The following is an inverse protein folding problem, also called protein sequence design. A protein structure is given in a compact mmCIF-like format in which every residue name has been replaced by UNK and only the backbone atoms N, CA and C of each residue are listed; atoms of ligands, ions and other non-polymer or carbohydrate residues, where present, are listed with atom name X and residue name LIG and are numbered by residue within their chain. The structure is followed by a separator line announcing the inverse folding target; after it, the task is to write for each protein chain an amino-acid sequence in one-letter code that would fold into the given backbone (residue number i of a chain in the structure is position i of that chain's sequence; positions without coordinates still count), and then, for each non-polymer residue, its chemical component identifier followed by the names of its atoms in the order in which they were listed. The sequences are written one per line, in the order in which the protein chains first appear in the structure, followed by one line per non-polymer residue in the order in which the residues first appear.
data_IF_920874880041
#
_entry.id   IF_920874880041
#
_cell.length_a   1.000
_cell.length_b   1.000
_cell.length_c   1.000
_cell.angle_alpha   90.00
_cell.angle_beta   90.00
_cell.angle_gamma   90.00
#
_symmetry.space_group_name_H-M   'P 1'
#
loop_
_entity.id
_entity.type
_entity.pdbx_description
1 polymer ?
2 non-polymer ?
3 water ?
#
# COMPACT_ATOMS: atom_id res chain seq x y z
N UNK A 1 -18.36 -11.62 0.65
CA UNK A 1 -17.08 -11.04 0.16
C UNK A 1 -16.62 -9.83 0.99
N UNK A 2 -17.56 -8.95 1.34
CA UNK A 2 -17.25 -7.55 1.68
C UNK A 2 -17.23 -7.24 3.21
N UNK A 3 -18.20 -7.76 3.96
CA UNK A 3 -18.29 -7.47 5.40
C UNK A 3 -17.34 -8.44 6.12
N UNK A 4 -17.14 -8.25 7.41
CA UNK A 4 -16.08 -8.96 8.15
C UNK A 4 -16.48 -10.29 8.81
N UNK A 5 -15.59 -11.30 8.73
CA UNK A 5 -15.72 -12.57 9.45
C UNK A 5 -15.27 -12.35 10.90
N UNK A 6 -15.93 -12.99 11.85
CA UNK A 6 -15.82 -12.61 13.30
C UNK A 6 -14.38 -12.62 13.88
N UNK A 7 -13.53 -13.47 13.36
CA UNK A 7 -12.10 -13.40 13.63
C UNK A 7 -11.51 -12.05 13.21
N UNK A 8 -11.97 -11.51 12.08
CA UNK A 8 -11.57 -10.18 11.62
C UNK A 8 -12.12 -9.14 12.54
N UNK A 9 -13.41 -9.25 12.81
CA UNK A 9 -14.09 -8.29 13.66
C UNK A 9 -13.39 -8.24 15.04
N UNK A 10 -12.92 -9.38 15.52
CA UNK A 10 -12.29 -9.45 16.85
C UNK A 10 -10.92 -8.79 16.86
N UNK A 11 -10.10 -9.16 15.87
CA UNK A 11 -8.80 -8.57 15.68
C UNK A 11 -8.86 -7.06 15.62
N UNK A 12 -9.90 -6.49 15.00
CA UNK A 12 -10.10 -5.01 14.96
C UNK A 12 -10.46 -4.35 16.31
N UNK A 13 -11.50 -4.86 16.93
CA UNK A 13 -11.89 -4.45 18.30
C UNK A 13 -10.73 -4.55 19.29
N UNK A 14 -9.99 -5.66 19.21
CA UNK A 14 -8.78 -5.90 19.96
C UNK A 14 -7.68 -4.84 19.75
N UNK A 15 -7.51 -4.38 18.51
CA UNK A 15 -6.54 -3.26 18.27
C UNK A 15 -7.10 -1.97 18.86
N UNK A 16 -8.36 -1.70 18.58
CA UNK A 16 -8.92 -0.43 19.04
C UNK A 16 -8.82 -0.38 20.59
N UNK A 17 -9.20 -1.48 21.22
CA UNK A 17 -8.96 -1.75 22.65
C UNK A 17 -7.58 -1.28 23.12
N UNK A 18 -6.54 -1.91 22.58
CA UNK A 18 -5.14 -1.56 22.91
C UNK A 18 -4.81 -0.08 22.73
N UNK A 19 -5.35 0.51 21.68
CA UNK A 19 -4.93 1.83 21.27
C UNK A 19 -5.27 2.84 22.36
N UNK A 20 -6.51 2.77 22.83
CA UNK A 20 -7.02 3.58 23.95
C UNK A 20 -6.27 3.31 25.26
N UNK A 21 -5.68 2.14 25.37
CA UNK A 21 -4.87 1.79 26.53
C UNK A 21 -3.43 2.30 26.47
N UNK A 22 -3.00 2.84 25.34
CA UNK A 22 -1.60 3.25 25.17
C UNK A 22 -1.33 4.57 25.82
N UNK A 23 -2.35 5.40 25.96
CA UNK A 23 -2.16 6.71 26.54
C UNK A 23 -1.58 7.66 25.52
N UNK A 24 -0.94 8.72 25.99
CA UNK A 24 -0.45 9.78 25.11
C UNK A 24 0.94 9.47 24.61
N UNK A 25 1.16 9.68 23.33
CA UNK A 25 2.41 9.30 22.72
C UNK A 25 3.38 10.46 22.73
N UNK A 26 4.59 10.26 23.26
CA UNK A 26 5.66 11.24 23.09
C UNK A 26 7.01 10.57 22.91
N UNK A 27 7.91 11.38 22.39
CA UNK A 27 9.08 10.93 21.75
C UNK A 27 9.97 10.18 22.68
N UNK A 28 10.19 10.72 23.87
CA UNK A 28 11.11 10.02 24.75
C UNK A 28 10.51 8.76 25.37
N UNK A 29 9.30 8.34 24.97
CA UNK A 29 8.80 7.00 25.38
C UNK A 29 9.11 5.89 24.39
N UNK A 30 9.85 6.24 23.34
CA UNK A 30 10.16 5.27 22.27
C UNK A 30 11.62 4.90 22.22
N UNK A 31 11.88 3.61 22.04
CA UNK A 31 13.22 3.07 21.94
C UNK A 31 13.37 2.47 20.58
N UNK A 32 14.30 2.98 19.83
CA UNK A 32 14.47 2.57 18.47
C UNK A 32 15.21 1.26 18.35
N UNK A 33 14.60 0.29 17.70
CA UNK A 33 15.19 -1.04 17.58
C UNK A 33 15.90 -1.14 16.26
N UNK A 34 15.22 -0.79 15.18
CA UNK A 34 15.81 -0.86 13.86
C UNK A 34 15.00 -0.02 12.88
N UNK A 35 15.52 0.11 11.66
CA UNK A 35 14.88 0.83 10.59
C UNK A 35 14.10 -0.18 9.78
N UNK A 36 12.84 0.12 9.52
CA UNK A 36 12.01 -0.80 8.72
C UNK A 36 12.09 -0.47 7.25
N UNK A 37 12.09 0.82 6.94
CA UNK A 37 12.26 1.26 5.59
C UNK A 37 12.15 2.74 5.51
N UNK A 38 12.39 3.25 4.31
CA UNK A 38 12.39 4.66 4.08
C UNK A 38 11.05 5.06 3.45
N UNK A 39 10.42 6.06 4.03
CA UNK A 39 9.25 6.75 3.45
C UNK A 39 9.68 7.92 2.55
N UNK A 40 8.72 8.62 1.98
CA UNK A 40 9.01 9.73 1.04
C UNK A 40 9.55 10.91 1.81
N UNK A 41 8.92 11.22 2.92
CA UNK A 41 9.34 12.37 3.71
C UNK A 41 10.22 12.02 4.88
N UNK A 42 10.56 10.73 5.00
CA UNK A 42 11.37 10.31 6.14
C UNK A 42 11.46 8.79 6.26
N UNK A 43 11.57 8.33 7.51
CA UNK A 43 11.97 6.97 7.79
C UNK A 43 11.00 6.29 8.75
N UNK A 44 10.79 5.00 8.51
CA UNK A 44 9.90 4.23 9.33
C UNK A 44 10.80 3.33 10.20
N UNK A 45 10.68 3.48 11.51
CA UNK A 45 11.50 2.69 12.46
C UNK A 45 10.62 1.69 13.20
N UNK A 46 11.21 0.56 13.52
CA UNK A 46 10.62 -0.30 14.50
C UNK A 46 11.10 0.18 15.84
N UNK A 47 10.14 0.32 16.75
CA UNK A 47 10.35 0.90 18.04
C UNK A 47 9.51 0.17 19.06
N UNK A 48 10.02 0.17 20.28
CA UNK A 48 9.27 -0.27 21.42
C UNK A 48 8.83 0.97 22.19
N UNK A 49 7.57 0.95 22.57
CA UNK A 49 6.95 1.96 23.35
C UNK A 49 7.11 1.62 24.84
N UNK A 50 8.04 2.32 25.50
CA UNK A 50 8.42 2.00 26.87
C UNK A 50 7.29 1.70 27.82
N UNK A 51 6.30 2.60 27.95
CA UNK A 51 5.22 2.33 28.88
C UNK A 51 4.46 1.07 28.62
N UNK A 52 3.83 0.96 27.45
CA UNK A 52 2.96 -0.19 27.16
C UNK A 52 3.76 -1.41 26.90
N UNK A 53 5.05 -1.24 26.62
CA UNK A 53 5.85 -2.33 26.13
C UNK A 53 5.46 -2.75 24.69
N UNK A 54 4.48 -2.11 24.07
CA UNK A 54 4.15 -2.44 22.64
C UNK A 54 5.29 -2.16 21.64
N UNK A 55 5.46 -3.07 20.70
CA UNK A 55 6.25 -2.82 19.49
C UNK A 55 5.37 -2.09 18.47
N UNK A 56 5.89 -1.00 17.92
CA UNK A 56 5.20 -0.23 16.90
C UNK A 56 6.10 0.05 15.68
N UNK A 57 5.49 0.55 14.61
CA UNK A 57 6.21 1.22 13.53
C UNK A 57 5.95 2.69 13.66
N UNK A 58 7.01 3.47 13.59
CA UNK A 58 6.94 4.91 13.76
C UNK A 58 7.59 5.55 12.55
N UNK A 59 6.76 6.26 11.79
CA UNK A 59 7.18 6.95 10.60
C UNK A 59 7.51 8.39 11.04
N UNK A 60 8.74 8.83 10.76
CA UNK A 60 9.22 10.20 11.13
C UNK A 60 9.25 11.07 9.91
N UNK A 61 8.37 12.07 9.81
CA UNK A 61 8.38 12.99 8.67
C UNK A 61 8.94 14.36 9.08
N UNK A 62 10.09 14.67 8.50
CA UNK A 62 10.81 15.89 8.82
C UNK A 62 10.19 17.01 8.06
N UNK A 63 9.44 17.84 8.77
CA UNK A 63 8.57 18.79 8.10
C UNK A 63 8.14 19.83 9.09
N UNK A 64 8.29 21.09 8.72
CA UNK A 64 8.03 22.19 9.59
C UNK A 64 6.56 22.53 9.54
N UNK A 65 5.92 22.59 10.70
CA UNK A 65 4.52 22.96 10.79
C UNK A 65 4.36 24.24 11.62
N UNK A 66 3.89 25.29 10.97
CA UNK A 66 3.66 26.56 11.63
C UNK A 66 2.73 26.32 12.85
N UNK A 67 3.10 26.88 14.01
CA UNK A 67 2.26 26.89 15.23
C UNK A 67 0.78 27.22 14.98
N UNK A 68 0.49 28.25 14.19
CA UNK A 68 -0.91 28.66 13.91
C UNK A 68 -1.76 27.54 13.33
N UNK A 69 -1.15 26.63 12.57
CA UNK A 69 -1.89 25.50 12.05
C UNK A 69 -1.46 24.20 12.71
N UNK A 70 -0.52 24.27 13.66
CA UNK A 70 0.15 23.07 14.16
C UNK A 70 -0.81 21.92 14.42
N UNK A 71 -1.80 22.12 15.29
CA UNK A 71 -2.90 21.14 15.39
C UNK A 71 -3.88 21.55 14.32
N UNK A 72 -5.02 20.89 14.19
CA UNK A 72 -5.89 21.18 13.06
C UNK A 72 -5.38 20.39 11.85
N UNK A 73 -4.09 20.54 11.54
CA UNK A 73 -3.36 19.63 10.63
C UNK A 73 -3.38 18.21 11.21
N UNK A 74 -2.88 18.11 12.43
CA UNK A 74 -2.85 16.91 13.23
C UNK A 74 -4.26 16.37 13.45
N UNK A 75 -5.18 17.26 13.80
CA UNK A 75 -6.54 16.84 14.01
C UNK A 75 -6.88 15.99 12.84
N UNK A 76 -6.57 16.52 11.67
CA UNK A 76 -6.92 15.90 10.41
C UNK A 76 -6.05 14.63 10.12
N UNK A 77 -4.81 14.60 10.58
CA UNK A 77 -4.00 13.39 10.44
C UNK A 77 -4.70 12.23 11.09
N UNK A 78 -5.03 12.41 12.37
CA UNK A 78 -5.82 11.44 13.13
C UNK A 78 -7.04 10.99 12.32
N UNK A 79 -7.81 11.95 11.87
CA UNK A 79 -8.99 11.64 11.07
C UNK A 79 -8.67 10.92 9.76
N UNK A 80 -7.55 11.28 9.16
CA UNK A 80 -7.27 10.74 7.83
C UNK A 80 -6.58 9.39 7.87
N UNK A 81 -5.82 9.11 8.90
CA UNK A 81 -5.01 7.88 8.92
C UNK A 81 -5.46 6.84 9.92
N UNK A 82 -6.57 7.11 10.59
CA UNK A 82 -7.14 6.09 11.42
C UNK A 82 -8.24 5.40 10.66
N UNK A 83 -8.02 4.11 10.42
CA UNK A 83 -8.99 3.33 9.74
C UNK A 83 -9.41 2.24 10.65
N UNK A 84 -10.46 1.56 10.23
CA UNK A 84 -10.97 0.39 10.88
C UNK A 84 -11.23 -0.71 9.86
N UNK A 85 -10.15 -1.21 9.24
CA UNK A 85 -10.24 -2.31 8.29
C UNK A 85 -9.17 -3.35 8.51
N UNK A 86 -9.49 -4.62 8.24
CA UNK A 86 -8.45 -5.63 8.26
C UNK A 86 -7.38 -5.40 7.16
N UNK A 87 -7.63 -4.52 6.20
CA UNK A 87 -6.75 -4.45 5.05
C UNK A 87 -5.93 -3.19 5.00
N UNK A 88 -6.08 -2.36 6.03
CA UNK A 88 -5.31 -1.18 6.29
C UNK A 88 -4.61 -1.30 7.63
N UNK A 89 -3.30 -0.93 7.61
CA UNK A 89 -2.48 -1.10 8.80
C UNK A 89 -3.02 -0.28 9.96
N UNK A 90 -2.90 -0.84 11.14
CA UNK A 90 -3.48 -0.22 12.31
C UNK A 90 -2.79 1.05 12.68
N UNK A 91 -3.58 2.01 13.16
CA UNK A 91 -3.09 3.35 13.53
C UNK A 91 -3.11 3.58 15.04
N UNK A 92 -1.97 3.78 15.69
CA UNK A 92 -1.96 4.09 17.14
C UNK A 92 -2.20 5.57 17.44
N UNK A 93 -1.44 6.43 16.81
CA UNK A 93 -1.64 7.87 16.91
C UNK A 93 -0.53 8.59 16.19
N UNK A 94 -0.60 9.92 16.24
CA UNK A 94 0.32 10.81 15.54
C UNK A 94 0.65 12.01 16.41
N UNK A 95 1.90 12.45 16.47
CA UNK A 95 2.21 13.66 17.22
C UNK A 95 3.33 14.42 16.56
N UNK A 96 3.57 15.65 17.05
CA UNK A 96 4.58 16.55 16.51
C UNK A 96 5.61 16.89 17.58
N UNK A 97 6.86 17.01 17.19
CA UNK A 97 7.88 17.50 18.12
C UNK A 97 9.14 17.84 17.37
N UNK A 98 9.53 19.12 17.41
CA UNK A 98 10.82 19.58 16.91
C UNK A 98 10.96 19.33 15.44
N UNK A 99 9.99 19.80 14.65
CA UNK A 99 10.06 19.62 13.20
C UNK A 99 9.96 18.16 12.77
N UNK A 100 9.27 17.35 13.57
CA UNK A 100 9.02 15.93 13.26
C UNK A 100 7.59 15.61 13.54
N UNK A 101 6.88 15.18 12.52
CA UNK A 101 5.59 14.61 12.75
C UNK A 101 5.87 13.10 12.87
N UNK A 102 5.30 12.50 13.90
CA UNK A 102 5.44 11.07 14.09
C UNK A 102 4.10 10.42 13.79
N UNK A 103 4.10 9.34 13.02
CA UNK A 103 2.93 8.48 12.86
C UNK A 103 3.21 7.08 13.38
N UNK A 104 2.43 6.68 14.40
CA UNK A 104 2.60 5.39 15.05
C UNK A 104 1.56 4.39 14.60
N UNK A 105 2.07 3.23 14.23
CA UNK A 105 1.29 2.24 13.58
C UNK A 105 1.54 0.91 14.17
N UNK A 106 0.60 0.05 13.87
CA UNK A 106 0.75 -1.34 14.04
C UNK A 106 1.99 -1.82 13.32
N UNK A 107 2.85 -2.57 14.02
CA UNK A 107 4.03 -3.16 13.43
C UNK A 107 3.69 -4.38 12.62
N UNK A 108 3.99 -4.37 11.31
CA UNK A 108 3.84 -5.54 10.53
C UNK A 108 5.21 -6.22 10.35
N UNK A 109 5.33 -7.43 10.88
CA UNK A 109 6.62 -8.07 11.09
C UNK A 109 7.14 -8.67 9.86
N UNK A 110 6.29 -8.81 8.85
CA UNK A 110 6.76 -9.34 7.60
C UNK A 110 7.37 -8.28 6.70
N UNK A 111 7.26 -7.02 7.04
CA UNK A 111 7.78 -5.96 6.17
C UNK A 111 6.90 -5.70 4.92
N UNK A 112 7.43 -4.91 3.99
CA UNK A 112 6.76 -4.58 2.73
C UNK A 112 7.12 -5.54 1.60
N UNK A 113 6.29 -5.58 0.54
CA UNK A 113 6.51 -6.61 -0.49
C UNK A 113 7.68 -6.28 -1.39
N UNK A 114 8.12 -5.03 -1.42
CA UNK A 114 9.37 -4.70 -2.09
C UNK A 114 10.56 -5.37 -1.45
N UNK A 115 10.58 -5.49 -0.10
CA UNK A 115 11.65 -6.20 0.59
C UNK A 115 11.47 -7.71 0.42
N UNK A 116 10.26 -8.17 0.59
CA UNK A 116 9.98 -9.51 0.43
C UNK A 116 10.36 -9.94 -1.01
N UNK A 117 10.10 -9.10 -2.03
CA UNK A 117 10.49 -9.44 -3.41
C UNK A 117 11.96 -9.70 -3.54
N UNK A 118 12.77 -8.88 -2.90
CA UNK A 118 14.20 -9.09 -2.85
C UNK A 118 14.61 -10.36 -2.17
N UNK A 119 14.02 -10.71 -1.02
CA UNK A 119 14.27 -12.00 -0.43
C UNK A 119 13.85 -13.17 -1.34
N UNK A 120 12.70 -13.09 -1.98
CA UNK A 120 12.19 -14.24 -2.72
C UNK A 120 12.66 -14.37 -4.16
N UNK A 121 13.21 -13.30 -4.77
CA UNK A 121 13.36 -13.25 -6.26
C UNK A 121 12.05 -12.95 -7.01
N UNK A 122 11.09 -13.87 -6.93
CA UNK A 122 9.76 -13.70 -7.51
C UNK A 122 8.69 -14.15 -6.52
N UNK A 123 7.49 -13.56 -6.55
CA UNK A 123 6.39 -13.97 -5.65
C UNK A 123 5.42 -14.81 -6.44
N UNK A 124 5.06 -15.98 -5.94
CA UNK A 124 4.29 -16.78 -6.83
C UNK A 124 2.82 -16.38 -6.95
N UNK A 125 2.27 -16.72 -8.09
CA UNK A 125 0.89 -16.42 -8.44
C UNK A 125 -0.13 -16.60 -7.38
N UNK A 126 -0.16 -17.75 -6.72
CA UNK A 126 -1.20 -18.01 -5.75
C UNK A 126 -1.12 -17.09 -4.59
N UNK A 127 0.11 -16.78 -4.23
CA UNK A 127 0.43 -15.77 -3.22
C UNK A 127 -0.08 -14.35 -3.64
N UNK A 128 0.18 -14.00 -4.89
CA UNK A 128 -0.26 -12.70 -5.43
C UNK A 128 -1.78 -12.66 -5.56
N UNK A 129 -2.38 -13.81 -5.76
CA UNK A 129 -3.83 -13.92 -5.68
C UNK A 129 -4.37 -13.43 -4.36
N UNK A 130 -3.75 -13.86 -3.27
CA UNK A 130 -4.23 -13.42 -1.96
C UNK A 130 -3.80 -11.95 -1.78
N UNK A 131 -2.70 -11.55 -2.41
CA UNK A 131 -2.31 -10.14 -2.27
C UNK A 131 -3.35 -9.25 -2.98
N UNK A 132 -3.80 -9.69 -4.13
CA UNK A 132 -4.78 -8.93 -4.88
C UNK A 132 -6.08 -8.69 -4.17
N UNK A 133 -6.59 -9.73 -3.57
CA UNK A 133 -7.79 -9.64 -2.81
C UNK A 133 -7.62 -8.55 -1.78
N UNK A 134 -6.53 -8.63 -1.02
CA UNK A 134 -6.27 -7.66 0.04
C UNK A 134 -6.15 -6.20 -0.42
N UNK A 135 -5.50 -6.02 -1.54
CA UNK A 135 -5.29 -4.68 -2.06
C UNK A 135 -6.67 -4.17 -2.50
N UNK A 136 -7.39 -4.97 -3.27
CA UNK A 136 -8.72 -4.62 -3.78
C UNK A 136 -9.64 -4.28 -2.64
N UNK A 137 -9.65 -5.09 -1.60
CA UNK A 137 -10.48 -4.79 -0.46
C UNK A 137 -10.03 -3.55 0.32
N UNK A 138 -8.74 -3.40 0.49
CA UNK A 138 -8.23 -2.16 1.13
C UNK A 138 -8.58 -0.91 0.37
N UNK A 139 -8.39 -0.93 -0.96
CA UNK A 139 -8.69 0.23 -1.76
C UNK A 139 -10.18 0.51 -1.82
N UNK A 140 -10.98 -0.55 -1.81
CA UNK A 140 -12.41 -0.40 -1.67
C UNK A 140 -12.79 0.37 -0.43
N UNK A 141 -12.22 -0.06 0.70
CA UNK A 141 -12.47 0.60 1.98
C UNK A 141 -12.03 2.07 2.01
N UNK A 142 -10.85 2.32 1.51
CA UNK A 142 -10.33 3.68 1.50
C UNK A 142 -11.27 4.58 0.70
N UNK A 143 -11.78 4.02 -0.41
CA UNK A 143 -12.65 4.79 -1.29
C UNK A 143 -14.06 5.04 -0.71
N UNK A 144 -14.62 4.06 0.00
CA UNK A 144 -15.97 4.21 0.59
C UNK A 144 -15.93 5.15 1.75
N UNK A 145 -14.90 5.02 2.56
CA UNK A 145 -14.93 5.60 3.89
C UNK A 145 -14.03 6.77 4.13
N UNK A 146 -13.17 7.13 3.17
CA UNK A 146 -12.07 8.09 3.50
C UNK A 146 -11.77 9.20 2.55
N UNK A 147 -11.85 8.97 1.26
CA UNK A 147 -11.01 9.77 0.39
C UNK A 147 -11.54 10.08 -0.98
N UNK A 148 -10.99 11.15 -1.53
CA UNK A 148 -10.90 11.34 -2.95
C UNK A 148 -9.38 11.47 -3.20
N UNK A 149 -8.73 10.41 -3.71
CA UNK A 149 -7.26 10.40 -3.92
C UNK A 149 -6.75 9.67 -5.17
N UNK A 150 -5.58 10.06 -5.65
CA UNK A 150 -4.74 9.15 -6.41
C UNK A 150 -4.12 8.24 -5.37
N UNK A 151 -4.51 6.99 -5.40
CA UNK A 151 -3.79 6.01 -4.62
C UNK A 151 -3.16 5.04 -5.59
N UNK A 152 -1.85 5.18 -5.80
CA UNK A 152 -1.09 4.35 -6.69
C UNK A 152 -0.20 3.36 -5.92
N UNK A 153 -0.63 2.12 -5.88
CA UNK A 153 -0.06 1.12 -5.02
C UNK A 153 1.23 0.49 -5.61
N UNK A 154 2.30 0.53 -4.84
CA UNK A 154 3.57 -0.07 -5.18
C UNK A 154 3.81 -1.21 -4.21
N UNK A 155 4.70 -2.11 -4.56
CA UNK A 155 4.94 -3.22 -3.64
C UNK A 155 5.42 -2.73 -2.28
N UNK A 156 6.11 -1.57 -2.27
CA UNK A 156 6.56 -0.95 -1.04
C UNK A 156 5.44 -0.43 -0.18
N UNK A 157 4.20 -0.41 -0.73
CA UNK A 157 3.05 0.04 0.04
C UNK A 157 2.20 -1.07 0.55
N UNK A 158 2.61 -2.31 0.28
CA UNK A 158 1.89 -3.47 0.76
C UNK A 158 2.63 -4.19 1.91
N UNK A 159 1.97 -4.33 3.04
CA UNK A 159 2.59 -4.92 4.24
C UNK A 159 2.03 -6.31 4.47
N UNK A 160 2.89 -7.21 4.96
CA UNK A 160 2.49 -8.55 5.40
C UNK A 160 3.00 -8.90 6.80
N UNK A 161 2.34 -9.82 7.50
CA UNK A 161 2.85 -10.30 8.78
C UNK A 161 2.81 -11.83 8.91
N UNK A 162 3.36 -12.34 10.00
CA UNK A 162 3.50 -13.75 10.22
C UNK A 162 2.17 -14.41 10.59
N UNK A 163 1.16 -13.63 10.93
CA UNK A 163 -0.22 -14.14 10.97
C UNK A 163 -0.81 -14.37 9.62
N UNK A 164 -0.06 -14.01 8.57
CA UNK A 164 -0.56 -14.16 7.25
C UNK A 164 -1.50 -13.06 6.80
N UNK A 165 -1.48 -11.92 7.46
CA UNK A 165 -2.31 -10.78 7.08
C UNK A 165 -1.59 -10.00 6.02
N UNK A 166 -2.37 -9.34 5.15
CA UNK A 166 -1.87 -8.47 4.07
C UNK A 166 -2.63 -7.15 4.19
N UNK A 167 -1.92 -6.03 4.42
CA UNK A 167 -2.50 -4.72 4.65
C UNK A 167 -1.76 -3.62 3.91
N UNK A 168 -2.55 -2.65 3.45
CA UNK A 168 -1.90 -1.51 2.84
C UNK A 168 -1.20 -0.73 3.91
N UNK A 169 -0.06 -0.17 3.53
CA UNK A 169 0.59 0.85 4.33
C UNK A 169 -0.31 2.01 4.45
N UNK A 170 -0.04 2.84 5.45
CA UNK A 170 -0.57 4.18 5.53
C UNK A 170 0.30 5.19 4.71
N UNK A 171 0.21 5.06 3.39
CA UNK A 171 1.23 5.61 2.53
C UNK A 171 0.80 6.97 2.00
N UNK A 172 1.77 7.74 1.50
CA UNK A 172 1.49 9.05 0.99
C UNK A 172 1.15 10.12 1.98
N UNK A 173 1.65 10.00 3.20
CA UNK A 173 1.41 10.97 4.23
C UNK A 173 2.07 12.29 3.92
N UNK A 174 3.26 12.28 3.33
CA UNK A 174 3.99 13.55 3.07
C UNK A 174 3.22 14.43 2.07
N UNK A 175 2.81 13.84 0.95
CA UNK A 175 2.02 14.53 -0.07
C UNK A 175 0.75 15.06 0.55
N UNK A 176 0.11 14.23 1.37
CA UNK A 176 -1.12 14.63 2.02
C UNK A 176 -0.90 15.85 2.94
N UNK A 177 0.16 15.80 3.72
CA UNK A 177 0.45 16.85 4.64
C UNK A 177 0.74 18.18 3.92
N UNK A 178 1.62 18.17 2.92
CA UNK A 178 1.90 19.38 2.20
C UNK A 178 0.63 19.88 1.59
N UNK A 179 -0.20 19.00 1.05
CA UNK A 179 -1.45 19.46 0.45
C UNK A 179 -2.32 20.15 1.47
N UNK A 180 -2.41 19.53 2.66
CA UNK A 180 -3.18 20.06 3.78
C UNK A 180 -2.72 21.46 4.13
N UNK A 181 -1.41 21.62 4.23
CA UNK A 181 -0.82 22.91 4.55
C UNK A 181 -1.15 23.91 3.45
N UNK A 182 -1.09 23.49 2.19
CA UNK A 182 -1.42 24.33 1.02
C UNK A 182 -2.87 24.84 0.98
N UNK A 183 -3.76 24.14 1.70
CA UNK A 183 -5.18 24.40 1.64
C UNK A 183 -5.71 24.89 2.97
N UNK A 184 -4.83 25.27 3.90
CA UNK A 184 -5.35 25.90 5.09
C UNK A 184 -4.94 27.40 5.14
N UNK A 185 -5.84 28.20 5.72
CA UNK A 185 -5.64 29.64 5.84
C UNK A 185 -6.06 30.14 7.23
N UNK A 186 -5.95 31.46 7.44
CA UNK A 186 -6.68 32.12 8.54
C UNK A 186 -8.06 32.41 7.95
N UNK A 187 -9.09 32.20 8.77
CA UNK A 187 -10.44 32.12 8.26
C UNK A 187 -10.46 30.88 7.38
N UNK A 188 -11.62 30.47 6.95
CA UNK A 188 -11.67 29.21 6.30
C UNK A 188 -11.94 29.51 4.82
N UNK A 189 -11.14 28.96 3.93
CA UNK A 189 -11.33 29.30 2.54
C UNK A 189 -11.01 28.14 1.70
N UNK A 190 -11.41 28.24 0.44
CA UNK A 190 -10.98 27.25 -0.50
C UNK A 190 -11.06 27.84 -1.89
N UNK A 191 -10.00 27.67 -2.67
CA UNK A 191 -9.96 28.07 -4.12
C UNK A 191 -10.04 26.88 -5.07
N UNK A 192 -10.37 25.74 -4.49
CA UNK A 192 -10.63 24.52 -5.23
C UNK A 192 -11.96 24.53 -5.96
N UNK A 193 -11.90 24.15 -7.22
CA UNK A 193 -13.04 23.95 -8.06
C UNK A 193 -14.05 22.90 -7.52
N UNK A 194 -15.36 23.08 -7.76
CA UNK A 194 -16.45 22.13 -7.36
C UNK A 194 -16.18 20.72 -7.84
N UNK A 195 -15.97 20.57 -9.13
CA UNK A 195 -15.34 19.42 -9.77
C UNK A 195 -14.27 18.69 -8.95
N UNK A 196 -13.37 19.41 -8.32
CA UNK A 196 -12.29 18.81 -7.58
C UNK A 196 -12.64 18.47 -6.17
N UNK A 197 -13.73 19.02 -5.68
CA UNK A 197 -14.18 18.76 -4.31
C UNK A 197 -15.06 17.51 -4.23
N UNK A 198 -15.67 17.10 -5.33
CA UNK A 198 -16.25 15.77 -5.37
C UNK A 198 -15.26 14.85 -6.01
N UNK A 199 -14.05 15.37 -6.24
CA UNK A 199 -12.86 14.55 -6.46
C UNK A 199 -13.00 13.29 -7.31
N UNK A 200 -13.77 13.39 -8.39
CA UNK A 200 -13.93 12.28 -9.33
C UNK A 200 -12.98 12.42 -10.52
N UNK A 201 -12.18 13.49 -10.57
CA UNK A 201 -10.95 13.52 -11.39
C UNK A 201 -10.17 12.26 -11.08
N UNK A 202 -10.23 11.87 -9.80
CA UNK A 202 -9.45 10.79 -9.23
C UNK A 202 -10.36 9.53 -9.15
N UNK A 203 -10.64 8.94 -10.31
CA UNK A 203 -11.41 7.70 -10.34
C UNK A 203 -10.51 6.54 -9.95
N UNK A 204 -11.13 5.44 -9.57
CA UNK A 204 -10.39 4.31 -8.99
C UNK A 204 -9.34 3.74 -9.98
N UNK A 205 -9.75 3.76 -11.24
CA UNK A 205 -8.96 3.48 -12.44
C UNK A 205 -7.44 3.75 -12.41
N UNK A 206 -6.98 4.87 -11.88
CA UNK A 206 -5.55 5.12 -11.81
C UNK A 206 -4.90 4.23 -10.75
N UNK A 207 -5.62 4.03 -9.67
CA UNK A 207 -5.16 3.12 -8.62
C UNK A 207 -4.96 1.70 -9.25
N UNK A 208 -5.93 1.32 -10.07
CA UNK A 208 -5.92 -0.02 -10.61
C UNK A 208 -4.72 -0.27 -11.48
N UNK A 209 -4.39 0.70 -12.30
CA UNK A 209 -3.26 0.55 -13.19
C UNK A 209 -1.99 0.27 -12.39
N UNK A 210 -1.82 1.04 -11.38
CA UNK A 210 -0.60 0.95 -10.59
C UNK A 210 -0.48 -0.44 -9.92
N UNK A 211 -1.61 -0.92 -9.45
CA UNK A 211 -1.72 -2.25 -8.89
C UNK A 211 -1.37 -3.35 -9.87
N UNK A 212 -1.98 -3.27 -11.07
CA UNK A 212 -1.64 -4.10 -12.17
C UNK A 212 -0.15 -4.17 -12.38
N UNK A 213 0.46 -3.02 -12.49
CA UNK A 213 1.85 -2.95 -12.71
C UNK A 213 2.65 -3.55 -11.55
N UNK A 214 2.17 -3.37 -10.34
CA UNK A 214 2.89 -3.87 -9.18
C UNK A 214 2.84 -5.38 -9.22
N UNK A 215 1.74 -5.93 -9.71
CA UNK A 215 1.54 -7.36 -9.72
C UNK A 215 2.47 -8.03 -10.71
N UNK A 216 2.65 -7.42 -11.88
CA UNK A 216 3.56 -7.94 -12.84
C UNK A 216 4.97 -7.77 -12.31
N UNK A 217 5.22 -6.69 -11.63
CA UNK A 217 6.53 -6.48 -11.14
C UNK A 217 6.94 -7.64 -10.21
N UNK A 218 6.06 -7.95 -9.27
CA UNK A 218 6.29 -8.96 -8.25
C UNK A 218 6.35 -10.34 -8.88
N UNK A 219 5.55 -10.55 -9.94
CA UNK A 219 5.43 -11.90 -10.52
C UNK A 219 6.64 -12.18 -11.34
N UNK A 220 7.20 -11.19 -12.00
CA UNK A 220 8.39 -11.49 -12.81
C UNK A 220 9.64 -11.11 -12.07
N UNK A 221 9.55 -10.28 -11.08
CA UNK A 221 10.74 -10.08 -10.26
C UNK A 221 11.55 -8.88 -10.67
N UNK A 222 10.99 -8.04 -11.51
CA UNK A 222 11.59 -6.75 -11.78
C UNK A 222 10.54 -5.73 -12.25
N UNK A 223 10.87 -4.47 -12.06
CA UNK A 223 10.07 -3.45 -12.66
C UNK A 223 9.92 -3.79 -14.16
N UNK A 224 8.70 -3.91 -14.66
CA UNK A 224 8.45 -4.52 -15.97
C UNK A 224 8.53 -3.63 -17.22
N UNK A 225 9.03 -2.40 -17.14
CA UNK A 225 9.17 -1.53 -18.31
C UNK A 225 10.60 -1.00 -18.31
N UNK A 226 11.36 -1.33 -19.36
CA UNK A 226 10.93 -1.88 -20.64
C UNK A 226 10.68 -3.37 -20.50
N UNK A 227 9.72 -3.95 -21.24
CA UNK A 227 9.53 -5.37 -21.06
C UNK A 227 10.82 -6.15 -21.28
N UNK A 228 10.91 -7.33 -20.68
CA UNK A 228 12.05 -8.16 -20.94
C UNK A 228 11.83 -8.92 -22.25
N UNK A 229 12.82 -8.91 -23.13
CA UNK A 229 12.69 -9.61 -24.42
C UNK A 229 12.88 -11.11 -24.20
N UNK A 230 12.64 -11.90 -25.24
CA UNK A 230 12.70 -13.37 -25.14
C UNK A 230 14.02 -13.91 -24.53
N UNK A 231 15.13 -13.21 -24.75
CA UNK A 231 16.38 -13.59 -24.10
C UNK A 231 16.14 -13.79 -22.60
N UNK A 232 15.72 -12.71 -21.93
CA UNK A 232 15.48 -12.73 -20.49
C UNK A 232 14.51 -13.84 -20.10
N UNK A 233 13.40 -13.93 -20.82
CA UNK A 233 12.29 -14.80 -20.42
C UNK A 233 12.70 -16.26 -20.21
N UNK A 234 13.18 -16.90 -21.27
CA UNK A 234 13.57 -18.30 -21.15
C UNK A 234 14.49 -18.49 -19.94
N UNK A 235 15.43 -17.58 -19.73
CA UNK A 235 16.40 -17.65 -18.61
C UNK A 235 15.76 -17.51 -17.22
N UNK A 236 15.07 -16.39 -16.98
CA UNK A 236 14.31 -16.21 -15.75
C UNK A 236 13.43 -17.45 -15.46
N UNK A 237 12.71 -17.90 -16.49
CA UNK A 237 11.56 -18.84 -16.34
C UNK A 237 11.73 -20.28 -16.87
N UNK A 238 12.92 -20.64 -17.36
CA UNK A 238 13.12 -21.97 -17.95
C UNK A 238 12.37 -22.21 -19.24
N UNK A 239 12.72 -21.43 -20.26
CA UNK A 239 12.10 -21.50 -21.59
C UNK A 239 10.57 -21.30 -21.61
N UNK A 240 10.08 -20.35 -20.79
CA UNK A 240 8.65 -19.99 -20.75
C UNK A 240 7.74 -21.12 -21.24
N UNK A 267 24.04 1.98 -23.30
CA UNK A 267 22.75 2.39 -23.86
C UNK A 267 21.52 1.93 -23.04
N UNK A 268 21.51 0.66 -22.54
CA UNK A 268 20.30 0.08 -21.88
C UNK A 268 19.38 0.95 -20.97
N UNK A 269 19.86 1.49 -19.84
CA UNK A 269 18.89 1.99 -18.85
C UNK A 269 18.14 3.26 -19.31
N UNK A 270 16.93 3.11 -19.82
CA UNK A 270 16.21 4.26 -20.38
C UNK A 270 16.00 5.28 -19.29
N UNK A 271 16.08 6.55 -19.65
CA UNK A 271 15.87 7.61 -18.69
C UNK A 271 14.39 7.91 -18.60
N UNK A 272 14.07 8.81 -17.71
CA UNK A 272 12.72 9.04 -17.27
C UNK A 272 11.81 9.69 -18.32
N UNK A 273 12.29 10.64 -19.12
CA UNK A 273 11.41 11.24 -20.13
C UNK A 273 10.96 10.11 -21.03
N UNK A 274 11.88 9.22 -21.39
CA UNK A 274 11.57 8.08 -22.29
C UNK A 274 10.56 7.03 -21.73
N UNK A 275 10.77 6.67 -20.45
CA UNK A 275 9.87 5.71 -19.74
C UNK A 275 8.48 6.28 -19.79
N UNK A 276 8.35 7.57 -19.49
CA UNK A 276 7.04 8.19 -19.43
C UNK A 276 6.32 8.18 -20.79
N UNK A 277 7.07 8.41 -21.86
CA UNK A 277 6.51 8.34 -23.21
C UNK A 277 6.23 6.89 -23.56
N UNK A 278 7.14 6.00 -23.18
CA UNK A 278 6.92 4.58 -23.37
C UNK A 278 5.63 4.15 -22.74
N UNK A 279 5.39 4.55 -21.50
CA UNK A 279 4.14 4.18 -20.84
C UNK A 279 2.91 4.71 -21.61
N UNK A 280 2.97 5.97 -22.06
CA UNK A 280 1.83 6.55 -22.79
C UNK A 280 1.67 5.94 -24.18
N UNK A 281 2.77 5.65 -24.84
CA UNK A 281 2.71 5.37 -26.27
C UNK A 281 2.92 3.95 -26.67
N UNK A 282 3.40 3.10 -25.78
CA UNK A 282 3.71 1.72 -26.13
C UNK A 282 2.66 0.77 -25.56
N UNK A 283 2.66 -0.49 -26.02
CA UNK A 283 1.69 -1.41 -25.42
C UNK A 283 1.92 -1.60 -23.89
N UNK A 284 0.85 -1.88 -23.14
CA UNK A 284 1.00 -2.07 -21.72
C UNK A 284 1.82 -3.33 -21.44
N UNK A 285 2.64 -3.34 -20.39
CA UNK A 285 3.35 -4.59 -20.09
C UNK A 285 2.35 -5.73 -19.77
N UNK A 286 2.79 -6.97 -19.79
CA UNK A 286 1.89 -8.07 -19.44
C UNK A 286 2.68 -9.29 -18.99
N UNK A 287 1.98 -10.25 -18.38
CA UNK A 287 2.61 -11.46 -17.93
C UNK A 287 3.08 -12.35 -19.11
N UNK A 288 4.20 -13.06 -18.93
CA UNK A 288 4.57 -14.10 -19.90
C UNK A 288 3.63 -15.26 -19.89
N UNK A 289 3.39 -15.81 -21.07
CA UNK A 289 2.42 -16.88 -21.26
C UNK A 289 2.95 -18.21 -20.73
N UNK A 290 2.06 -19.15 -20.46
CA UNK A 290 2.46 -20.53 -20.09
C UNK A 290 2.87 -20.65 -18.64
N UNK A 291 3.84 -19.85 -18.25
CA UNK A 291 4.33 -19.79 -16.89
C UNK A 291 3.28 -19.25 -15.87
N UNK A 292 2.24 -18.55 -16.33
CA UNK A 292 1.16 -18.04 -15.45
C UNK A 292 -0.19 -18.40 -16.01
N UNK A 293 -1.13 -18.66 -15.15
CA UNK A 293 -2.45 -19.09 -15.58
C UNK A 293 -3.09 -18.06 -16.46
N UNK A 294 -3.99 -18.52 -17.31
CA UNK A 294 -4.72 -17.60 -18.19
C UNK A 294 -5.49 -16.51 -17.45
N UNK A 295 -6.14 -16.90 -16.35
CA UNK A 295 -6.97 -16.01 -15.56
C UNK A 295 -6.15 -14.91 -14.87
N UNK A 296 -4.95 -15.25 -14.44
CA UNK A 296 -4.03 -14.26 -13.89
C UNK A 296 -3.65 -13.31 -14.96
N UNK A 297 -3.20 -13.85 -16.10
CA UNK A 297 -2.85 -13.03 -17.26
C UNK A 297 -3.98 -12.03 -17.64
N UNK A 298 -5.20 -12.53 -17.61
CA UNK A 298 -6.37 -11.73 -17.99
C UNK A 298 -6.62 -10.67 -16.92
N UNK A 299 -6.29 -11.03 -15.68
CA UNK A 299 -6.60 -10.18 -14.54
C UNK A 299 -5.76 -8.95 -14.68
N UNK A 300 -4.48 -9.14 -14.98
CA UNK A 300 -3.59 -8.03 -15.04
C UNK A 300 -3.79 -7.23 -16.30
N UNK A 301 -4.24 -7.91 -17.36
CA UNK A 301 -4.54 -7.24 -18.61
C UNK A 301 -5.70 -6.30 -18.43
N UNK A 302 -6.73 -6.72 -17.70
CA UNK A 302 -7.82 -5.83 -17.32
C UNK A 302 -7.31 -4.61 -16.59
N UNK A 303 -6.28 -4.78 -15.74
CA UNK A 303 -5.77 -3.66 -14.95
C UNK A 303 -5.00 -2.72 -15.78
N UNK A 304 -4.33 -3.21 -16.79
CA UNK A 304 -3.44 -2.36 -17.54
C UNK A 304 -3.99 -1.87 -18.87
N UNK A 305 -5.28 -2.03 -19.09
CA UNK A 305 -5.91 -1.43 -20.26
C UNK A 305 -5.65 0.07 -20.21
N UNK A 306 -5.02 0.58 -21.27
CA UNK A 306 -4.49 1.93 -21.28
C UNK A 306 -5.50 3.06 -21.25
N UNK A 307 -6.69 2.76 -21.74
CA UNK A 307 -7.80 3.70 -21.75
C UNK A 307 -8.64 3.51 -20.49
N UNK A 308 -8.66 4.51 -19.61
CA UNK A 308 -9.18 4.25 -18.27
C UNK A 308 -10.67 4.09 -18.27
N UNK A 309 -11.30 4.51 -19.37
CA UNK A 309 -12.71 4.25 -19.65
C UNK A 309 -12.97 2.78 -19.82
N UNK A 310 -12.02 2.09 -20.44
CA UNK A 310 -12.13 0.64 -20.65
C UNK A 310 -11.46 -0.22 -19.52
N UNK A 311 -10.55 0.34 -18.77
CA UNK A 311 -9.94 -0.39 -17.66
C UNK A 311 -10.94 -0.86 -16.61
N UNK A 312 -10.75 -2.09 -16.12
CA UNK A 312 -11.50 -2.55 -14.95
C UNK A 312 -11.56 -1.56 -13.80
N UNK A 313 -12.70 -1.59 -13.10
CA UNK A 313 -12.91 -0.92 -11.84
C UNK A 313 -12.88 -1.99 -10.71
N UNK A 314 -13.04 -1.59 -9.45
CA UNK A 314 -12.76 -2.47 -8.32
C UNK A 314 -13.79 -3.57 -8.19
N UNK A 315 -15.06 -3.22 -8.35
CA UNK A 315 -16.14 -4.24 -8.35
C UNK A 315 -15.96 -5.32 -9.42
N UNK A 316 -15.51 -4.91 -10.59
CA UNK A 316 -15.25 -5.81 -11.72
C UNK A 316 -14.18 -6.86 -11.32
N UNK A 317 -13.12 -6.39 -10.66
CA UNK A 317 -11.99 -7.20 -10.27
C UNK A 317 -12.37 -8.17 -9.21
N UNK A 318 -13.21 -7.75 -8.26
CA UNK A 318 -13.68 -8.62 -7.17
C UNK A 318 -14.42 -9.87 -7.66
N UNK A 319 -14.97 -9.82 -8.87
CA UNK A 319 -15.68 -10.95 -9.47
C UNK A 319 -14.92 -11.56 -10.61
N UNK A 320 -13.76 -11.03 -10.94
CA UNK A 320 -12.95 -11.65 -11.98
C UNK A 320 -12.53 -13.08 -11.65
N UNK A 321 -12.41 -13.89 -12.69
CA UNK A 321 -12.06 -15.32 -12.55
C UNK A 321 -10.86 -15.55 -11.58
N UNK A 322 -9.76 -14.86 -11.79
CA UNK A 322 -8.60 -14.94 -10.91
C UNK A 322 -8.97 -14.76 -9.45
N UNK A 323 -9.80 -13.79 -9.16
CA UNK A 323 -10.09 -13.48 -7.77
C UNK A 323 -11.01 -14.51 -7.12
N UNK A 324 -11.95 -15.00 -7.92
CA UNK A 324 -12.89 -16.01 -7.49
C UNK A 324 -12.11 -17.26 -7.12
N UNK A 325 -11.24 -17.68 -8.02
CA UNK A 325 -10.43 -18.84 -7.76
C UNK A 325 -9.55 -18.57 -6.55
N UNK A 326 -8.90 -17.41 -6.51
CA UNK A 326 -7.98 -17.14 -5.37
C UNK A 326 -8.68 -17.14 -4.05
N UNK A 327 -9.94 -16.72 -4.07
CA UNK A 327 -10.66 -16.53 -2.84
C UNK A 327 -10.95 -17.87 -2.24
N UNK A 328 -11.22 -18.85 -3.10
CA UNK A 328 -11.48 -20.21 -2.62
C UNK A 328 -10.21 -20.99 -2.30
N UNK A 329 -9.07 -20.65 -2.90
CA UNK A 329 -7.89 -21.47 -2.64
C UNK A 329 -7.48 -21.38 -1.18
N UNK A 330 -7.09 -22.50 -0.59
CA UNK A 330 -6.55 -22.46 0.76
C UNK A 330 -5.03 -22.36 0.57
N UNK A 331 -4.43 -21.23 0.90
CA UNK A 331 -3.02 -20.97 0.63
C UNK A 331 -2.25 -20.79 1.92
N UNK A 332 -1.24 -21.42 2.20
CA UNK A 332 -0.54 -21.21 3.40
C UNK A 332 0.48 -20.10 3.31
N UNK A 333 -0.21 -18.95 3.37
CA UNK A 333 0.36 -17.58 3.18
C UNK A 333 1.41 -17.35 4.21
N UNK A 334 1.01 -17.54 5.47
CA UNK A 334 1.86 -17.32 6.61
C UNK A 334 3.10 -18.23 6.61
N UNK A 335 2.93 -19.50 6.23
CA UNK A 335 4.07 -20.43 6.12
C UNK A 335 5.03 -20.05 4.95
N UNK A 336 4.46 -19.70 3.82
CA UNK A 336 5.24 -19.19 2.69
C UNK A 336 6.10 -17.98 3.14
N UNK A 337 5.47 -17.06 3.82
CA UNK A 337 6.11 -15.84 4.17
C UNK A 337 7.22 -16.06 5.17
N UNK A 338 6.89 -16.73 6.26
CA UNK A 338 7.87 -17.02 7.31
C UNK A 338 9.09 -17.72 6.72
N UNK A 339 8.85 -18.73 5.89
CA UNK A 339 9.93 -19.43 5.25
C UNK A 339 10.73 -18.47 4.35
N UNK A 340 10.06 -17.60 3.59
CA UNK A 340 10.77 -16.74 2.63
C UNK A 340 11.69 -15.74 3.30
N UNK A 341 11.25 -15.16 4.41
CA UNK A 341 11.99 -14.10 5.04
C UNK A 341 12.69 -14.62 6.27
N UNK A 342 12.52 -15.90 6.57
CA UNK A 342 13.13 -16.47 7.72
C UNK A 342 12.64 -15.91 9.04
N UNK A 343 11.33 -15.91 9.28
CA UNK A 343 10.83 -15.48 10.58
C UNK A 343 10.80 -16.54 11.69
N UNK A 344 9.87 -17.51 11.62
CA UNK A 344 9.67 -18.56 12.68
C UNK A 344 8.31 -18.43 13.31
#
# INVERSE_FOLDING_TARGET
ELELDEQQRKRLEAFLTQKQKVGELKDDDFEKISELGAGNGGVVFKVSHKPSGLVMARKLIHLEIKPAIRNQIIRELQVLHECNSPYIVGFYGAFYSDGEISICMEHMDGGSLDQVLKKAGRIPEQILGKVSIAVIKGLTYLREKHKIMHRDVKPSNILVNSRGEIKLCDFGVSGQLIDSMANSFVGTRSYMSPERLQGTHYSVQSDIWSMGLSLVEMAVGRYPIPPPDAKELELMFGCQVEGDAAETPPRPRAPGRPLASYGMDSRPPMAIFELLDYIVNEPPPKLPSGVFSLEFQDFVNKCLIKNPAERADLKQLMVHAFIKRSDAEEVDFAGWLCSTIGLNHHHHHH
#
